data_IF_285364302012
#
_entry.id   IF_285364302012
#
_cell.length_a   1.000
_cell.length_b   1.000
_cell.length_c   1.000
_cell.angle_alpha   90.00
_cell.angle_beta   90.00
_cell.angle_gamma   90.00
#
_symmetry.space_group_name_H-M   'P 1'
#
loop_
_entity.id
_entity.type
_entity.pdbx_description
1 polymer ?
#
# COMPACT_ATOMS: atom_id res chain seq x y z
N UNK A 1 17.84 -4.17 40.84
CA UNK A 1 16.66 -4.05 41.46
C UNK A 1 15.52 -3.72 40.59
N UNK A 2 14.46 -4.69 40.62
CA UNK A 2 13.16 -3.94 40.09
C UNK A 2 13.00 -3.05 38.57
N UNK A 3 12.85 -4.11 37.33
CA UNK A 3 11.82 -4.77 36.95
C UNK A 3 11.13 -3.43 36.85
N UNK A 4 10.05 -2.39 35.77
CA UNK A 4 9.50 -2.01 35.38
C UNK A 4 8.87 -2.55 33.94
N UNK A 5 8.27 -3.54 34.18
CA UNK A 5 7.27 -4.08 33.15
C UNK A 5 6.66 -3.10 32.39
N UNK A 6 6.94 -2.60 31.37
CA UNK A 6 5.68 -2.24 30.69
C UNK A 6 4.84 -3.02 30.40
N UNK A 7 3.72 -2.67 30.96
CA UNK A 7 2.49 -2.94 30.69
C UNK A 7 1.65 -2.53 29.37
N UNK A 8 2.09 -3.42 28.11
CA UNK A 8 1.15 -3.16 27.32
C UNK A 8 -0.12 -3.42 27.46
N UNK A 9 -1.25 -2.45 27.92
CA UNK A 9 -2.46 -2.32 27.61
C UNK A 9 -3.43 -3.91 26.98
N UNK A 10 -3.32 -4.64 27.56
CA UNK A 10 -4.65 -5.85 26.99
C UNK A 10 -5.92 -4.89 26.76
N UNK A 11 -6.32 -5.59 25.53
CA UNK A 11 -7.90 -4.94 25.53
C UNK A 11 -8.78 -3.88 25.12
N UNK A 12 -8.33 -3.42 24.18
CA UNK A 12 -9.32 -2.25 23.35
C UNK A 12 -9.24 -3.34 22.19
N UNK A 13 -10.60 -3.36 21.70
CA UNK A 13 -11.71 -4.61 20.95
C UNK A 13 -10.94 -4.16 19.51
N UNK A 14 -10.07 -5.23 18.56
CA UNK A 14 -10.23 -4.99 17.29
C UNK A 14 -11.09 -4.47 16.22
N UNK A 15 -11.82 -3.63 17.01
CA UNK A 15 -13.34 -3.45 16.55
C UNK A 15 -13.31 -1.70 16.05
N UNK A 16 -12.06 -1.41 15.61
CA UNK A 16 -12.30 -0.34 14.72
C UNK A 16 -11.70 -0.49 13.42
N UNK A 17 -12.55 -0.33 13.08
CA UNK A 17 -12.59 -0.98 11.59
C UNK A 17 -11.30 -0.15 10.42
N UNK A 18 -10.23 -1.03 10.86
CA UNK A 18 -9.34 -0.91 9.96
C UNK A 18 -9.36 -1.39 8.15
N UNK A 19 -10.21 -0.53 7.52
CA UNK A 19 -10.57 -0.77 6.34
C UNK A 19 -9.90 -1.43 5.36
N UNK A 20 -10.08 -3.05 5.34
CA UNK A 20 -9.56 -4.26 4.69
C UNK A 20 -9.29 -3.58 3.07
N UNK A 21 -8.12 -4.01 2.15
CA UNK A 21 -7.76 -3.64 0.80
C UNK A 21 -8.45 -4.85 -0.06
N UNK A 22 -8.31 -6.10 0.50
CA UNK A 22 -8.61 -7.52 0.22
C UNK A 22 -9.06 -8.25 1.23
N UNK A 23 -10.10 -9.94 1.42
CA UNK A 23 -10.45 -10.47 1.88
C UNK A 23 -10.01 -11.98 0.96
N UNK A 24 -9.48 -12.96 1.55
CA UNK A 24 -9.36 -14.05 1.19
C UNK A 24 -8.63 -14.87 1.67
N UNK A 25 -7.94 -15.98 1.81
CA UNK A 25 -7.22 -17.31 2.03
C UNK A 25 -5.39 -17.16 1.83
N UNK A 26 -4.85 -17.68 2.78
CA UNK A 26 -3.69 -18.07 2.83
C UNK A 26 -3.45 -19.59 2.44
N UNK A 27 -3.19 -20.08 1.62
CA UNK A 27 -2.92 -21.62 1.51
C UNK A 27 -1.61 -22.18 1.49
N UNK A 28 -1.06 -23.19 1.63
CA UNK A 28 -0.08 -24.25 1.90
C UNK A 28 -0.56 -25.44 1.92
N UNK A 29 -0.16 -26.17 0.98
CA UNK A 29 -0.27 -27.64 0.94
C UNK A 29 -1.92 -28.18 1.42
N UNK A 30 -1.81 -28.49 2.53
CA UNK A 30 -3.56 -28.67 2.77
C UNK A 30 -4.38 -27.72 3.84
N UNK A 31 -3.25 -26.42 4.71
CA UNK A 31 -3.25 -25.81 5.07
C UNK A 31 -4.68 -24.82 4.67
N UNK A 32 -5.42 -23.88 5.09
CA UNK A 32 -6.25 -22.51 4.56
C UNK A 32 -6.24 -21.79 5.24
N UNK A 33 -6.02 -20.71 5.86
CA UNK A 33 -6.03 -19.53 6.57
C UNK A 33 -7.02 -18.21 6.11
N UNK A 34 -8.09 -18.26 6.29
CA UNK A 34 -8.81 -16.74 5.84
C UNK A 34 -8.57 -15.56 6.89
N UNK A 35 -7.84 -14.57 5.81
CA UNK A 35 -7.11 -13.35 6.19
C UNK A 35 -7.81 -12.24 5.50
N UNK A 36 -7.62 -11.27 6.26
CA UNK A 36 -8.02 -10.13 5.51
C UNK A 36 -6.53 -8.94 5.48
N UNK A 37 -6.65 -8.46 4.04
CA UNK A 37 -5.07 -7.76 3.74
C UNK A 37 -5.62 -6.46 4.41
N UNK A 38 -4.45 -5.84 4.92
CA UNK A 38 -4.39 -4.32 5.86
C UNK A 38 -2.95 -3.88 5.46
N UNK A 39 -3.25 -2.24 5.16
CA UNK A 39 -2.13 -1.53 4.80
C UNK A 39 -1.54 -1.45 6.19
N UNK A 40 0.03 -1.84 6.30
CA UNK A 40 0.87 -1.95 7.27
C UNK A 40 1.55 -0.18 7.26
N UNK A 41 1.18 0.85 6.22
CA UNK A 41 1.99 1.88 6.34
C UNK A 41 0.72 2.71 5.98
N UNK A 42 1.01 3.75 6.70
CA UNK A 42 -0.15 5.17 6.63
C UNK A 42 0.92 6.22 6.23
N UNK A 43 0.77 6.91 4.67
CA UNK A 43 1.43 8.05 4.37
C UNK A 43 1.36 9.32 5.30
N UNK A 44 2.52 9.39 5.71
CA UNK A 44 2.51 10.78 6.81
C UNK A 44 2.40 12.23 6.42
N UNK A 45 2.46 12.12 4.76
CA UNK A 45 2.08 13.21 3.91
C UNK A 45 0.94 14.36 4.50
N UNK A 46 1.15 15.10 4.70
CA UNK A 46 0.22 16.41 5.28
C UNK A 46 -0.06 16.30 3.19
N UNK A 47 -1.46 16.54 2.74
CA UNK A 47 -2.41 16.59 1.53
C UNK A 47 -2.81 17.91 1.43
N UNK A 48 -2.48 18.41 0.58
CA UNK A 48 -3.70 19.52 -0.09
C UNK A 48 -4.38 19.82 -0.80
N UNK A 49 -5.88 20.07 -0.48
CA UNK A 49 -6.46 19.95 -2.04
C UNK A 49 -6.16 21.32 -2.85
N UNK A 50 -5.99 21.36 -3.81
CA UNK A 50 -5.87 22.88 -5.12
C UNK A 50 -7.47 23.58 -4.54
N UNK A 51 -6.93 24.65 -4.63
CA UNK A 51 -8.52 25.81 -4.44
C UNK A 51 -8.27 26.61 -5.53
N UNK A 52 -9.37 27.12 -6.19
CA UNK A 52 -9.33 28.39 -6.73
C UNK A 52 -9.08 29.96 -5.77
N UNK A 53 -8.19 30.88 -6.41
CA UNK A 53 -7.75 31.53 -5.64
C UNK A 53 -8.71 32.81 -5.52
N UNK A 54 -9.80 32.67 -6.46
CA UNK A 54 -11.04 33.79 -6.06
C UNK A 54 -11.81 33.50 -5.09
N UNK A 55 -12.21 32.11 -5.18
CA UNK A 55 -13.74 31.82 -4.60
C UNK A 55 -13.67 30.58 -3.52
N UNK A 56 -12.33 30.08 -3.84
CA UNK A 56 -12.00 29.09 -2.28
C UNK A 56 -12.11 27.44 -3.23
N UNK A 57 -13.05 27.34 -4.38
CA UNK A 57 -13.75 26.27 -4.76
C UNK A 57 -12.64 25.37 -5.00
N UNK A 58 -12.91 23.92 -4.95
CA UNK A 58 -12.19 22.80 -5.05
C UNK A 58 -12.37 22.48 -6.63
N UNK A 59 -10.71 22.78 -6.89
CA UNK A 59 -10.37 22.35 -8.69
C UNK A 59 -10.59 20.72 -8.86
N UNK A 60 -10.96 20.56 -10.19
CA UNK A 60 -11.28 19.23 -10.97
C UNK A 60 -9.82 18.83 -11.57
N UNK A 61 -9.60 17.96 -11.75
CA UNK A 61 -8.48 17.53 -13.59
C UNK A 61 -9.27 17.06 -14.18
N UNK A 62 -9.68 17.31 -15.47
CA UNK A 62 -10.13 17.08 -16.58
C UNK A 62 -9.11 16.70 -17.75
N UNK A 63 -9.02 16.03 -18.39
CA UNK A 63 -8.25 15.54 -19.59
C UNK A 63 -8.44 16.36 -20.61
N UNK A 64 -7.30 17.36 -21.19
CA UNK A 64 -7.67 18.23 -22.88
C UNK A 64 -6.83 17.89 -23.35
N UNK A 65 -7.52 17.93 -24.91
CA UNK A 65 -6.73 17.75 -26.03
C UNK A 65 -5.99 19.01 -26.33
N UNK A 66 -4.75 19.01 -26.14
CA UNK A 66 -4.25 20.57 -27.09
C UNK A 66 -4.63 20.93 -28.64
N UNK A 67 -4.76 19.95 -29.25
CA UNK A 67 -4.96 20.12 -30.82
C UNK A 67 -6.27 20.80 -30.97
N UNK A 68 -7.17 20.07 -30.00
CA UNK A 68 -8.65 20.23 -30.75
C UNK A 68 -9.28 21.41 -29.61
N UNK A 69 -7.80 22.01 -28.52
CA UNK A 69 -8.64 23.10 -27.77
C UNK A 69 -9.58 22.83 -26.89
N UNK A 70 -10.14 21.37 -26.61
CA UNK A 70 -11.71 20.95 -25.95
C UNK A 70 -11.20 19.86 -24.95
N UNK A 71 -12.05 20.06 -23.84
CA UNK A 71 -12.31 18.88 -22.97
C UNK A 71 -12.27 17.45 -23.53
N UNK A 72 -11.89 16.27 -23.35
CA UNK A 72 -12.11 15.06 -23.68
C UNK A 72 -12.71 14.21 -22.77
N UNK A 73 -13.83 13.80 -23.36
CA UNK A 73 -15.04 13.33 -22.21
C UNK A 73 -14.37 11.28 -22.28
N UNK A 74 -14.35 10.89 -20.87
CA UNK A 74 -14.20 9.43 -20.93
C UNK A 74 -13.96 8.75 -21.74
N UNK A 75 -15.27 8.05 -22.60
CA UNK A 75 -15.54 7.38 -23.72
C UNK A 75 -14.34 7.55 -24.83
N UNK A 76 -13.84 8.89 -25.01
CA UNK A 76 -12.83 8.77 -25.85
C UNK A 76 -11.50 8.80 -25.76
N UNK A 77 -11.34 8.78 -24.53
CA UNK A 77 -9.96 8.21 -24.03
C UNK A 77 -9.51 7.04 -24.31
N UNK A 78 -8.45 6.26 -25.44
CA UNK A 78 -7.90 5.37 -25.43
C UNK A 78 -6.20 5.37 -24.53
N UNK A 79 -6.07 3.49 -24.64
CA UNK A 79 -4.70 3.71 -24.32
C UNK A 79 -3.28 3.55 -25.37
N UNK A 80 -2.39 4.15 -25.39
CA UNK A 80 -1.19 3.72 -26.20
C UNK A 80 0.24 3.50 -25.87
N UNK A 81 0.47 2.30 -26.16
CA UNK A 81 1.85 2.12 -25.49
C UNK A 81 2.69 2.68 -26.64
N UNK A 82 3.79 3.70 -26.24
CA UNK A 82 5.02 4.31 -27.26
C UNK A 82 6.19 3.30 -27.69
N UNK A 83 6.20 3.35 -28.71
CA UNK A 83 7.21 2.21 -29.17
C UNK A 83 8.65 3.31 -29.49
N UNK A 84 8.26 4.49 -29.94
CA UNK A 84 9.21 5.26 -31.03
C UNK A 84 8.56 6.36 -30.25
N UNK A 85 9.27 7.72 -30.79
CA UNK A 85 8.89 9.05 -30.09
C UNK A 85 7.38 9.83 -31.08
N UNK A 86 6.22 9.50 -30.73
CA UNK A 86 5.12 9.95 -31.60
C UNK A 86 4.63 8.76 -32.04
N UNK A 87 5.01 7.79 -31.80
CA UNK A 87 4.30 6.11 -32.80
C UNK A 87 4.13 5.40 -31.26
N UNK A 88 2.30 5.28 -31.26
CA UNK A 88 2.05 4.66 -30.31
C UNK A 88 1.19 3.22 -30.57
N UNK A 89 1.17 1.84 -30.13
CA UNK A 89 0.44 0.81 -30.33
C UNK A 89 -0.56 1.11 -29.29
N UNK A 90 -1.87 1.27 -30.31
CA UNK A 90 -3.26 1.48 -29.31
C UNK A 90 -3.49 -0.16 -28.36
N UNK A 91 -4.10 0.14 -27.33
CA UNK A 91 -4.66 -1.33 -26.89
C UNK A 91 -5.97 -0.92 -26.19
N UNK A 92 -6.86 -1.43 -26.54
CA UNK A 92 -8.26 -1.66 -25.95
C UNK A 92 -8.25 -2.51 -24.96
N UNK A 93 -9.66 -1.74 -24.40
CA UNK A 93 -9.67 -2.31 -22.19
C UNK A 93 -10.01 -4.18 -22.80
N UNK A 94 -10.37 -4.61 -23.69
CA UNK A 94 -10.71 -5.85 -24.21
C UNK A 94 -9.55 -6.82 -24.06
N UNK A 95 -8.81 -6.20 -25.35
CA UNK A 95 -7.39 -6.64 -25.14
C UNK A 95 -6.67 -6.51 -24.07
N UNK A 96 -6.64 -5.44 -22.91
CA UNK A 96 -5.64 -5.62 -21.97
C UNK A 96 -6.55 -6.61 -20.57
N UNK A 97 -7.88 -6.98 -20.61
CA UNK A 97 -8.57 -7.76 -19.99
C UNK A 97 -7.96 -9.13 -20.44
N UNK A 98 -8.38 -9.50 -21.26
CA UNK A 98 -7.85 -10.88 -22.15
C UNK A 98 -6.56 -11.64 -21.75
N UNK A 99 -5.92 -10.84 -21.07
CA UNK A 99 -4.23 -11.23 -20.70
C UNK A 99 -4.24 -10.93 -19.14
N UNK A 100 -4.76 -10.52 -18.38
CA UNK A 100 -5.49 -9.95 -17.42
C UNK A 100 -5.17 -11.08 -16.17
N UNK A 101 -4.67 -11.33 -15.30
CA UNK A 101 -4.79 -12.72 -14.43
C UNK A 101 -5.93 -13.61 -14.02
N UNK A 102 -6.06 -14.48 -13.91
CA UNK A 102 -7.85 -14.71 -12.97
C UNK A 102 -7.07 -14.64 -11.60
N UNK A 103 -9.02 -13.53 -11.77
CA UNK A 103 -9.35 -12.77 -10.10
C UNK A 103 -8.99 -14.49 -9.18
N UNK A 104 -7.79 -14.38 -8.33
CA UNK A 104 -8.04 -15.40 -7.41
C UNK A 104 -8.36 -14.35 -5.72
N UNK A 105 -8.81 -15.26 -4.84
CA UNK A 105 -8.96 -15.02 -3.48
C UNK A 105 -7.97 -15.83 -2.93
N UNK A 106 -7.30 -16.58 -3.19
CA UNK A 106 -6.01 -17.14 -2.82
C UNK A 106 -4.42 -16.54 -2.86
N UNK A 107 -3.86 -16.49 -1.73
CA UNK A 107 -2.62 -16.50 -2.11
C UNK A 107 -1.93 -17.47 -1.52
N UNK A 108 -1.50 -18.43 -2.41
CA UNK A 108 -0.44 -19.71 -2.63
C UNK A 108 0.66 -19.80 -2.15
N UNK A 109 1.44 -19.98 -1.14
CA UNK A 109 2.40 -20.24 -0.83
C UNK A 109 3.22 -21.51 -1.66
N UNK A 110 4.09 -21.26 -2.24
CA UNK A 110 4.68 -21.70 -3.64
C UNK A 110 5.74 -22.59 -2.30
N UNK A 111 6.72 -21.83 -1.83
CA UNK A 111 8.06 -22.34 -1.19
C UNK A 111 8.12 -21.38 0.47
N UNK A 112 8.78 -21.73 0.99
CA UNK A 112 9.90 -21.32 1.95
C UNK A 112 11.23 -21.33 1.78
N UNK A 113 11.77 -20.35 1.76
CA UNK A 113 13.24 -19.62 2.00
C UNK A 113 13.58 -19.22 3.40
N UNK A 114 14.86 -18.45 3.65
CA UNK A 114 15.35 -18.03 4.66
C UNK A 114 15.37 -16.89 4.24
N UNK A 115 14.94 -15.66 5.28
CA UNK A 115 14.39 -14.15 5.23
C UNK A 115 15.90 -13.92 4.76
N UNK A 116 17.30 -14.54 5.55
CA UNK A 116 18.26 -13.84 4.95
C UNK A 116 19.03 -13.73 4.04
N UNK A 117 18.06 -14.90 2.97
CA UNK A 117 18.57 -14.40 1.71
C UNK A 117 17.84 -13.31 1.13
N UNK A 118 17.35 -12.92 1.31
CA UNK A 118 16.33 -11.61 0.77
C UNK A 118 16.88 -10.65 0.99
N UNK A 119 17.25 -9.86 0.29
CA UNK A 119 18.37 -8.73 -0.66
C UNK A 119 16.88 -7.71 0.22
N UNK A 120 17.08 -6.88 1.11
CA UNK A 120 15.83 -5.60 1.08
C UNK A 120 15.67 -4.83 0.06
N UNK A 121 16.59 -4.84 -1.05
CA UNK A 121 15.91 -4.37 -2.80
C UNK A 121 14.70 -4.97 -3.42
N UNK A 122 14.60 -5.72 -2.71
CA UNK A 122 13.41 -6.63 -3.15
C UNK A 122 11.93 -6.26 -3.00
N UNK A 123 12.42 -5.89 -1.63
CA UNK A 123 10.45 -5.24 -0.73
C UNK A 123 10.44 -4.28 -1.49
N UNK A 124 8.76 -4.14 -1.59
CA UNK A 124 8.28 -3.01 -1.90
C UNK A 124 6.84 -2.24 -1.06
N UNK A 125 5.67 -2.76 -0.77
CA UNK A 125 4.83 -2.41 -0.46
C UNK A 125 4.52 -3.58 0.98
N UNK A 126 4.38 -3.40 2.07
CA UNK A 126 4.24 -3.86 3.54
C UNK A 126 2.27 -3.76 3.58
N UNK A 127 2.29 -4.90 3.71
CA UNK A 127 0.68 -5.06 4.20
C UNK A 127 0.37 -6.33 5.34
N UNK A 128 -0.10 -5.87 6.33
CA UNK A 128 -0.87 -6.77 7.68
C UNK A 128 -1.65 -8.10 7.02
N UNK A 129 -1.32 -9.03 7.32
CA UNK A 129 -2.46 -9.97 7.69
C UNK A 129 -3.00 -10.28 8.46
N UNK A 130 -4.24 -9.51 8.60
CA UNK A 130 -5.48 -9.89 9.90
C UNK A 130 -6.32 -11.41 9.72
N UNK A 131 -5.90 -12.15 10.69
CA UNK A 131 -7.02 -13.20 10.53
C UNK A 131 -8.58 -13.17 10.45
N UNK A 132 -9.42 -13.67 10.12
CA UNK A 132 -10.70 -13.60 10.03
C UNK A 132 -11.70 -15.13 10.98
N UNK A 133 -12.60 -15.07 11.26
CA UNK A 133 -12.88 -15.94 12.04
C UNK A 133 -12.65 -17.30 12.06
N UNK A 134 -12.38 -18.31 12.66
CA UNK A 134 -12.30 -19.62 12.51
C UNK A 134 -10.87 -19.73 11.94
N UNK A 135 -10.02 -18.80 11.58
CA UNK A 135 -8.33 -18.85 11.12
C UNK A 135 -7.20 -19.04 12.39
N UNK A 136 -7.81 -18.46 13.63
CA UNK A 136 -7.25 -17.76 14.34
C UNK A 136 -5.83 -18.77 14.51
N UNK A 137 -6.23 -19.80 15.06
CA UNK A 137 -5.75 -21.14 15.67
C UNK A 137 -4.21 -21.26 14.65
N UNK A 138 -4.69 -21.53 13.41
CA UNK A 138 -3.90 -22.32 11.96
C UNK A 138 -2.52 -20.62 12.18
N UNK A 139 -3.62 -19.59 11.76
CA UNK A 139 -2.33 -18.43 11.91
C UNK A 139 -1.66 -18.09 12.89
N UNK A 140 -1.82 -18.32 13.85
CA UNK A 140 -0.93 -18.30 15.05
C UNK A 140 -0.04 -19.34 15.26
N UNK A 141 -0.46 -20.80 14.66
CA UNK A 141 0.59 -21.73 14.58
C UNK A 141 1.79 -21.17 13.23
N UNK A 142 1.07 -20.77 12.35
CA UNK A 142 1.99 -20.37 11.43
C UNK A 142 3.24 -19.43 11.77
N UNK A 143 1.82 -17.78 12.27
CA UNK A 143 3.18 -16.59 12.70
C UNK A 143 4.55 -17.45 13.73
N UNK A 144 3.88 -18.54 14.78
CA UNK A 144 4.97 -18.97 16.10
C UNK A 144 6.29 -19.81 15.06
N UNK A 145 6.00 -20.84 13.90
CA UNK A 145 6.79 -21.01 13.45
C UNK A 145 7.69 -20.84 12.12
N UNK A 146 7.09 -19.92 11.37
CA UNK A 146 8.08 -18.93 10.60
C UNK A 146 8.90 -18.24 11.85
N UNK A 147 8.32 -17.44 12.83
CA UNK A 147 9.41 -17.03 13.85
C UNK A 147 10.77 -17.59 13.91
N UNK A 148 9.75 -18.99 14.42
CA UNK A 148 11.47 -19.74 15.01
C UNK A 148 12.12 -20.31 14.31
N UNK A 149 11.82 -20.42 13.13
CA UNK A 149 12.56 -20.90 11.64
C UNK A 149 13.17 -19.70 11.00
N UNK A 150 12.33 -18.47 11.01
CA UNK A 150 13.41 -17.49 10.57
C UNK A 150 13.06 -17.56 9.08
N UNK A 151 11.88 -18.25 8.46
CA UNK A 151 11.53 -18.39 7.26
C UNK A 151 10.34 -17.47 6.74
N UNK A 152 10.65 -16.98 5.72
CA UNK A 152 9.91 -16.06 4.42
C UNK A 152 9.22 -17.53 3.79
N UNK A 153 7.56 -17.26 3.53
CA UNK A 153 6.76 -17.95 2.70
C UNK A 153 6.80 -16.95 1.28
N UNK A 154 7.38 -17.61 0.24
CA UNK A 154 7.07 -17.09 -1.11
C UNK A 154 5.39 -17.36 -1.71
N UNK A 155 4.91 -16.52 -2.58
CA UNK A 155 3.66 -16.19 -2.86
C UNK A 155 3.38 -15.76 -4.31
N UNK A 156 2.59 -15.79 -4.84
CA UNK A 156 1.49 -15.50 -5.96
C UNK A 156 0.49 -15.13 -5.70
N UNK A 157 0.16 -13.60 -6.05
CA UNK A 157 -0.96 -12.86 -5.25
C UNK A 157 -2.04 -11.76 -6.31
N UNK A 158 -2.98 -12.34 -6.59
CA UNK A 158 -3.47 -11.11 -7.49
C UNK A 158 -4.03 -10.23 -6.82
N UNK A 159 -3.82 -8.90 -6.86
CA UNK A 159 -4.74 -7.49 -6.85
C UNK A 159 -4.66 -6.73 -7.23
N UNK A 160 -6.33 -5.96 -7.92
CA UNK A 160 -6.48 -5.12 -8.78
C UNK A 160 -5.93 -5.34 -10.33
N UNK A 161 -6.19 -6.64 -10.14
CA UNK A 161 -6.01 -7.17 -12.02
C UNK A 161 -4.62 -7.23 -12.29
N UNK A 162 -3.60 -7.21 -11.26
CA UNK A 162 -2.13 -7.32 -11.46
C UNK A 162 -1.58 -8.36 -10.64
N UNK A 163 -0.77 -9.28 -11.19
CA UNK A 163 -0.22 -10.50 -10.24
C UNK A 163 0.73 -9.56 -9.55
N UNK A 164 1.03 -10.00 -8.21
CA UNK A 164 2.70 -10.00 -7.26
C UNK A 164 2.85 -10.88 -7.00
N UNK A 165 4.46 -10.83 -7.04
CA UNK A 165 5.10 -11.87 -6.11
C UNK A 165 5.27 -11.04 -4.76
N UNK A 166 4.98 -12.41 -4.02
CA UNK A 166 5.13 -11.82 -2.47
C UNK A 166 5.92 -12.38 -1.14
N UNK A 167 6.16 -11.73 -0.31
CA UNK A 167 7.15 -12.35 0.60
C UNK A 167 6.15 -12.54 2.24
N UNK A 168 5.42 -13.48 2.93
CA UNK A 168 4.77 -13.57 3.39
C UNK A 168 5.97 -13.91 4.74
N UNK A 169 6.13 -12.81 6.20
CA UNK A 169 6.94 -13.36 6.88
C UNK A 169 6.13 -12.89 8.37
N UNK A 170 6.62 -13.42 9.82
CA UNK A 170 6.33 -12.91 11.23
C UNK A 170 7.10 -12.00 10.99
N UNK A 171 6.26 -10.48 11.92
CA UNK A 171 6.64 -9.70 12.29
C UNK A 171 6.06 -9.69 13.76
N UNK A 172 6.79 -9.77 15.26
CA UNK A 172 6.39 -9.97 16.41
C UNK A 172 5.48 -11.10 16.36
N UNK A 173 3.76 -10.66 16.75
CA UNK A 173 3.14 -11.59 16.92
C UNK A 173 2.01 -11.48 15.41
N UNK A 174 2.49 -10.91 14.54
CA UNK A 174 1.21 -10.92 13.59
C UNK A 174 2.38 -11.37 11.73
N UNK A 175 1.30 -11.50 10.61
CA UNK A 175 2.48 -12.27 10.09
C UNK A 175 1.96 -10.95 8.86
N UNK A 176 3.22 -10.79 8.26
CA UNK A 176 3.15 -9.38 6.90
C UNK A 176 3.53 -9.92 5.92
N UNK A 177 2.58 -9.38 5.05
CA UNK A 177 2.79 -9.91 3.22
C UNK A 177 3.35 -8.62 2.57
N UNK A 178 4.22 -8.79 2.18
CA UNK A 178 5.33 -7.85 1.78
C UNK A 178 5.71 -8.11 0.07
N UNK A 179 4.81 -6.86 -0.86
CA UNK A 179 5.06 -6.96 -2.85
C UNK A 179 6.76 -6.86 -2.94
N UNK A 180 6.88 -7.61 -3.92
CA UNK A 180 8.35 -7.59 -4.38
C UNK A 180 8.58 -7.58 -5.54
N UNK A 181 9.50 -6.68 -6.25
CA UNK A 181 10.18 -6.23 -6.98
C UNK A 181 10.44 -7.83 -7.68
N UNK A 182 10.27 -8.00 -9.46
CA UNK A 182 11.22 -9.07 -10.05
C UNK A 182 12.24 -8.52 -10.32
N UNK A 183 13.04 -9.62 -10.53
CA UNK A 183 14.47 -9.31 -10.90
C UNK A 183 14.93 -8.02 -11.89
N UNK A 184 13.93 -8.50 -12.82
CA UNK A 184 13.76 -7.64 -14.52
C UNK A 184 13.72 -6.02 -13.86
N UNK A 185 13.16 -6.02 -12.54
CA UNK A 185 13.21 -4.48 -11.87
C UNK A 185 14.22 -3.45 -11.80
N UNK A 186 15.13 -4.87 -11.34
CA UNK A 186 15.89 -4.24 -10.58
C UNK A 186 17.63 -4.07 -11.56
N UNK A 187 17.88 -2.70 -11.34
CA UNK A 187 19.30 -2.51 -12.21
C UNK A 187 20.25 -3.25 -12.07
N UNK A 188 20.71 -3.79 -12.40
CA UNK A 188 22.27 -4.39 -12.26
C UNK A 188 23.49 -3.76 -11.56
N UNK A 189 24.18 -4.43 -11.29
CA UNK A 189 25.39 -3.69 -10.31
C UNK A 189 26.09 -3.18 -10.90
N UNK A 190 26.21 -3.91 -12.10
CA UNK A 190 27.61 -4.14 -13.34
C UNK A 190 27.58 -2.41 -13.72
N UNK A 191 26.62 -1.82 -14.05
CA UNK A 191 26.15 -0.52 -14.56
C UNK A 191 26.23 0.59 -13.45
N UNK A 192 26.18 0.70 -12.22
CA UNK A 192 26.61 1.59 -11.27
C UNK A 192 27.68 1.71 -10.56
N UNK A 193 28.38 0.11 -10.38
CA UNK A 193 29.77 0.15 -9.72
C UNK A 193 31.07 0.51 -10.23
N UNK A 194 31.45 1.95 -9.35
CA UNK A 194 32.95 2.46 -10.06
C UNK A 194 33.77 1.24 -10.48
N UNK A 195 34.60 1.40 -10.97
CA UNK A 195 35.51 0.75 -11.02
C UNK A 195 36.72 0.35 -9.54
N UNK A 196 36.78 -0.92 -9.81
CA UNK A 196 38.54 -0.98 -8.61
C UNK A 196 39.15 -0.24 -8.32
N UNK A 197 39.08 0.59 -7.34
CA UNK A 197 40.50 1.39 -6.79
C UNK A 197 41.45 0.55 -5.69
N UNK A 198 42.51 1.10 -5.73
CA UNK A 198 43.76 0.84 -4.56
C UNK A 198 43.57 1.53 -3.55
N UNK A 199 42.60 1.23 -2.60
CA UNK A 199 42.90 1.82 -0.89
C UNK A 199 43.91 1.54 -0.42
N UNK A 200 44.37 2.39 0.15
CA UNK A 200 45.36 2.43 0.86
C UNK A 200 44.97 1.57 2.71
N UNK A 201 45.88 0.84 2.73
CA UNK A 201 45.39 0.13 4.25
C UNK A 201 45.17 1.27 5.47
N UNK A 202 46.29 2.27 5.72
CA UNK A 202 45.64 3.60 6.39
C UNK A 202 44.64 4.30 6.82
N UNK A 203 43.68 4.16 5.43
CA UNK A 203 42.96 5.08 4.95
C UNK A 203 41.63 4.00 5.36
N UNK A 204 41.68 3.10 4.70
CA UNK A 204 40.72 1.63 5.68
C UNK A 204 40.73 1.47 6.82
N UNK A 205 41.51 1.71 7.61
CA UNK A 205 41.89 1.88 8.61
C UNK A 205 41.39 3.02 9.48
N UNK A 206 41.46 3.54 9.16
CA UNK A 206 40.67 5.17 10.01
C UNK A 206 39.47 4.99 9.46
N UNK A 207 38.58 4.68 8.64
CA UNK A 207 37.04 4.69 8.15
C UNK A 207 36.61 3.78 9.16
N UNK A 208 37.38 2.38 9.45
CA UNK A 208 36.56 1.08 9.94
C UNK A 208 36.73 1.70 11.31
N UNK A 209 37.95 2.77 12.27
CA UNK A 209 37.49 3.01 13.25
C UNK A 209 36.40 4.37 13.63
N UNK A 210 35.99 5.32 12.54
CA UNK A 210 35.19 6.15 12.18
C UNK A 210 33.80 5.54 12.44
N UNK A 211 33.68 4.32 11.50
CA UNK A 211 32.41 3.40 11.87
C UNK A 211 31.72 2.87 12.95
N UNK A 212 33.37 2.48 13.62
CA UNK A 212 33.32 1.96 14.67
C UNK A 212 32.45 2.87 16.24
N UNK A 213 33.15 3.98 15.92
CA UNK A 213 32.79 4.98 16.88
C UNK A 213 31.09 5.54 16.37
N UNK A 214 30.84 5.13 15.45
CA UNK A 214 29.05 5.85 15.27
C UNK A 214 28.19 5.05 15.05
N UNK A 215 28.85 3.08 15.58
CA UNK A 215 27.95 2.33 15.49
C UNK A 215 26.84 2.58 16.92
N UNK A 216 25.65 2.68 16.13
CA UNK A 216 24.57 2.67 17.57
C UNK A 216 23.65 1.45 17.39
N UNK A 217 22.37 1.37 17.94
CA UNK A 217 21.43 0.19 18.28
C UNK A 217 20.21 1.37 16.94
N UNK A 218 19.81 0.60 16.65
CA UNK A 218 19.05 1.32 15.43
C UNK A 218 17.54 1.55 16.56
N UNK A 219 17.05 2.77 16.93
CA UNK A 219 15.90 3.34 17.70
C UNK A 219 14.98 4.27 16.40
N UNK A 220 14.02 3.88 15.82
CA UNK A 220 13.56 4.52 15.09
C UNK A 220 12.69 5.71 15.80
N UNK A 221 12.08 5.56 16.90
CA UNK A 221 11.49 6.45 17.60
C UNK A 221 12.39 7.98 17.16
N UNK A 222 13.87 7.84 17.39
CA UNK A 222 14.66 9.03 17.71
C UNK A 222 14.49 9.63 16.31
N UNK A 223 14.12 9.23 15.22
CA UNK A 223 13.93 9.68 14.04
C UNK A 223 12.20 10.60 13.41
N UNK A 224 12.34 11.87 13.72
CA UNK A 224 10.61 12.33 12.73
C UNK A 224 11.23 13.26 12.00
N UNK A 225 9.70 13.37 11.33
CA UNK A 225 9.45 14.10 10.12
C UNK A 225 9.47 15.59 10.55
N UNK A 226 10.51 16.45 10.66
CA UNK A 226 10.79 17.80 11.37
C UNK A 226 9.67 18.80 10.34
N UNK A 227 9.44 18.29 8.84
CA UNK A 227 8.97 19.24 8.08
C UNK A 227 7.18 19.37 8.78
N UNK A 228 6.49 17.67 8.63
CA UNK A 228 5.55 17.29 9.04
C UNK A 228 5.15 18.04 10.59
N UNK A 229 6.20 18.42 11.39
CA UNK A 229 5.79 18.76 12.66
C UNK A 229 5.81 20.23 12.43
N UNK A 230 6.19 20.73 11.59
CA UNK A 230 6.08 22.29 11.48
C UNK A 230 4.74 22.84 10.34
N UNK A 231 4.30 21.81 9.26
CA UNK A 231 3.47 21.96 9.28
C UNK A 231 2.36 21.58 9.93
N UNK A 232 2.08 21.03 10.49
CA UNK A 232 0.92 20.49 11.60
C UNK A 232 0.88 21.80 12.92
N UNK A 233 1.84 22.10 12.87
CA UNK A 233 2.14 23.49 13.90
C UNK A 233 1.59 24.82 13.13
N UNK A 234 2.12 24.98 11.91
CA UNK A 234 1.84 25.84 11.41
C UNK A 234 -0.09 25.79 11.31
N UNK A 235 -0.54 24.91 10.71
CA UNK A 235 -1.93 24.44 10.15
C UNK A 235 -2.84 24.49 11.96
N UNK A 236 -2.53 24.48 13.11
CA UNK A 236 -2.79 24.59 14.13
C UNK A 236 -2.82 25.85 14.60
N UNK A 237 -1.70 26.93 14.71
CA UNK A 237 -1.76 28.58 14.86
C UNK A 237 -2.71 28.89 14.07
N UNK A 238 -3.03 28.40 12.56
CA UNK A 238 -3.99 29.16 11.99
C UNK A 238 -5.51 28.61 11.92
N UNK A 239 -5.43 27.44 12.14
CA UNK A 239 -7.20 26.83 12.98
C UNK A 239 -7.16 27.58 14.17
N UNK A 240 -6.51 28.12 14.90
CA UNK A 240 -7.15 28.91 16.32
C UNK A 240 -6.77 30.46 16.04
N UNK A 241 -6.16 30.96 14.93
CA UNK A 241 -6.85 32.29 14.72
C UNK A 241 -7.96 32.21 13.78
N UNK A 242 -8.98 31.67 13.31
CA UNK A 242 -9.90 31.29 12.55
C UNK A 242 -9.45 31.57 11.17
N UNK A 243 -8.73 31.87 10.81
CA UNK A 243 -7.98 31.33 9.57
C UNK A 243 -8.86 30.55 8.21
N UNK A 244 -9.90 30.00 8.85
CA UNK A 244 -11.06 28.85 7.64
C UNK A 244 -11.53 29.60 7.19
N UNK A 245 -11.65 29.12 5.81
CA UNK A 245 -12.56 29.56 4.64
C UNK A 245 -13.55 28.66 4.36
N UNK A 246 -14.99 28.71 4.33
CA UNK A 246 -16.11 27.81 3.52
C UNK A 246 -15.40 27.92 2.26
N UNK A 247 -15.49 26.49 2.00
CA UNK A 247 -15.63 26.30 0.80
C UNK A 247 -17.11 26.18 -0.47
N UNK A 248 -17.25 27.22 -1.25
CA UNK A 248 -18.67 27.31 -1.80
C UNK A 248 -19.19 25.80 -2.05
N UNK A 249 -20.01 25.19 -1.58
CA UNK A 249 -20.75 23.95 -1.82
C UNK A 249 -20.75 24.18 -3.24
N UNK A 250 -19.94 23.66 -4.38
CA UNK A 250 -20.27 23.07 -5.85
C UNK A 250 -21.37 21.75 -5.70
N UNK A 251 -22.11 21.92 -6.22
CA UNK A 251 -23.34 21.19 -6.93
C UNK A 251 -22.22 20.11 -7.57
N UNK A 252 -22.06 18.80 -7.14
CA UNK A 252 -21.77 17.91 -8.45
C UNK A 252 -22.52 17.37 -9.75
N UNK A 253 -22.33 17.99 -10.55
CA UNK A 253 -22.87 17.96 -11.59
C UNK A 253 -23.09 16.24 -11.48
N UNK A 254 -24.49 16.01 -10.97
CA UNK A 254 -25.15 14.59 -11.25
C UNK A 254 -25.13 13.96 -12.52
N UNK A 255 -24.17 13.31 -12.56
CA UNK A 255 -23.42 12.26 -13.38
C UNK A 255 -24.84 11.18 -12.82
N UNK A 256 -25.77 10.84 -13.57
CA UNK A 256 -26.60 10.04 -13.67
C UNK A 256 -26.52 8.77 -12.46
N UNK A 257 -26.65 8.54 -11.24
CA UNK A 257 -26.66 7.05 -10.24
C UNK A 257 -26.02 7.91 -8.85
N UNK A 258 -27.14 7.84 -8.08
CA UNK A 258 -28.07 6.65 -7.79
C UNK A 258 -28.98 7.66 -7.39
N UNK A 259 -30.09 8.43 -7.44
CA UNK A 259 -31.09 8.83 -7.10
C UNK A 259 -32.17 7.72 -7.17
N UNK A 260 -32.13 6.89 -7.98
CA UNK A 260 -33.20 5.98 -8.24
C UNK A 260 -32.88 4.57 -7.08
N UNK A 261 -32.04 4.37 -6.77
CA UNK A 261 -31.46 3.04 -6.00
C UNK A 261 -32.23 3.04 -4.76
N UNK A 262 -32.23 4.19 -3.74
CA UNK A 262 -33.11 4.49 -2.42
C UNK A 262 -34.73 4.34 -2.80
N UNK A 263 -35.14 4.89 -3.66
CA UNK A 263 -36.80 4.66 -4.69
C UNK A 263 -36.83 3.35 -4.99
N UNK A 264 -35.45 2.72 -5.81
CA UNK A 264 -35.40 0.98 -6.34
C UNK A 264 -35.87 0.21 -4.99
N UNK A 265 -34.82 0.45 -4.35
CA UNK A 265 -34.84 -0.29 -2.35
C UNK A 265 -36.34 0.13 -1.90
N UNK A 266 -36.83 0.79 -1.90
CA UNK A 266 -38.06 0.78 -1.38
C UNK A 266 -39.83 0.78 -2.05
N UNK A 267 -39.01 0.57 -3.22
CA UNK A 267 -39.99 -0.24 -4.33
C UNK A 267 -40.00 -2.02 -3.73
N UNK A 268 -38.37 -1.97 -3.58
CA UNK A 268 -38.57 -3.31 -3.52
C UNK A 268 -39.17 -4.13 -2.27
N UNK A 269 -38.82 -3.42 -1.04
CA UNK A 269 -38.83 -3.22 0.25
C UNK A 269 -40.87 -3.63 0.56
N UNK A 270 -41.52 -2.68 -0.45
CA UNK A 270 -42.84 -2.47 -0.47
C UNK A 270 -43.21 -3.89 -1.34
N UNK A 271 -42.69 -4.24 -2.15
CA UNK A 271 -43.37 -5.56 -2.88
C UNK A 271 -42.83 -7.03 -1.74
N UNK A 272 -42.12 -7.12 -1.33
CA UNK A 272 -41.79 -7.54 -0.23
C UNK A 272 -42.79 -8.09 0.96
N UNK A 273 -43.45 -6.47 1.05
CA UNK A 273 -44.18 -6.50 2.31
C UNK A 273 -46.02 -6.76 1.65
N UNK A 274 -45.86 -7.21 0.59
CA UNK A 274 -47.41 -7.68 -0.46
C UNK A 274 -47.67 -8.82 -0.89
N UNK A 275 -46.84 -9.70 -0.33
CA UNK A 275 -46.66 -10.92 -0.84
C UNK A 275 -46.60 -11.96 0.72
N UNK A 276 -46.64 -11.32 1.82
CA UNK A 276 -47.12 -11.96 2.98
C UNK A 276 -48.88 -11.59 3.56
#
# INVERSE_FOLDING_TARGET
LCGEKSAFASGRGLDMAVQGIWSGTVSFSLVAIPVRLVKAIEPGRVSFRLLHSRDYSPLARRMFCPKEETMVPAEEIIRGFEIAPDQYILMTDEELESVSPERSRTIEIIEFIDLNEMDPVYFDQPYYLVPLSGGEKAYQLLVEVMRRTNKAGLAKFVLREREYLVAIKSMEEALVLITLHYRAEILADEDITPKELEIDAEEKSRIKMSIKNLTADFNPEQYADARRHQIMDLLKTKAAAQAQVEAPIVPEEEGEGPADLIAALEESMRQVKKSR
#
